data_IF_803995911864
#
_entry.id   IF_803995911864
#
_cell.length_a   1.000
_cell.length_b   1.000
_cell.length_c   1.000
_cell.angle_alpha   90.00
_cell.angle_beta   90.00
_cell.angle_gamma   90.00
#
_symmetry.space_group_name_H-M   'P 1'
#
loop_
_entity.id
_entity.type
_entity.pdbx_description
1 polymer ?
#
# COMPACT_ATOMS: atom_id res chain seq x y z
N UNK A 1 -64.70 40.16 13.32
CA UNK A 1 -64.00 39.60 13.28
C UNK A 1 -63.46 39.13 13.17
N UNK A 2 -63.03 39.17 12.96
CA UNK A 2 -62.42 38.59 12.62
C UNK A 2 -61.31 38.76 12.69
N UNK A 3 -61.09 38.39 12.54
CA UNK A 3 -60.35 38.04 12.96
C UNK A 3 -59.49 37.82 12.99
N UNK A 4 -59.23 37.39 13.12
CA UNK A 4 -58.68 37.55 13.95
C UNK A 4 -57.17 36.44 13.15
N UNK A 5 -57.82 35.71 13.05
CA UNK A 5 -57.16 34.62 12.27
C UNK A 5 -55.88 34.69 11.51
N UNK A 6 -55.91 35.38 11.40
CA UNK A 6 -54.77 35.43 10.42
C UNK A 6 -53.48 35.52 11.46
N UNK A 7 -52.98 35.95 12.59
CA UNK A 7 -51.72 35.53 12.57
C UNK A 7 -51.12 34.13 12.58
N UNK A 8 -52.30 33.39 12.47
CA UNK A 8 -51.43 32.29 12.26
C UNK A 8 -51.02 31.82 11.34
N UNK A 9 -50.81 32.85 10.46
CA UNK A 9 -50.11 32.17 9.27
C UNK A 9 -48.17 32.29 9.43
N UNK A 10 -47.88 33.03 10.34
CA UNK A 10 -46.89 33.12 9.89
C UNK A 10 -46.05 32.02 10.73
N UNK A 11 -46.39 31.46 11.97
CA UNK A 11 -46.19 30.46 12.79
C UNK A 11 -45.59 29.53 11.89
N UNK A 12 -46.33 29.11 11.06
CA UNK A 12 -46.05 27.82 10.10
C UNK A 12 -44.30 27.78 9.65
N UNK A 13 -44.80 28.74 9.34
CA UNK A 13 -43.16 29.30 8.11
C UNK A 13 -42.24 29.61 8.70
N UNK A 14 -41.81 29.42 10.00
CA UNK A 14 -40.51 29.32 10.57
C UNK A 14 -40.28 27.94 10.52
N UNK A 15 -41.10 27.48 10.89
CA UNK A 15 -40.36 25.68 11.16
C UNK A 15 -39.66 25.43 9.90
N UNK A 16 -40.14 25.83 9.01
CA UNK A 16 -39.45 25.34 7.55
C UNK A 16 -37.52 25.59 7.35
N UNK A 17 -37.62 26.70 7.90
CA UNK A 17 -36.12 26.92 8.22
C UNK A 17 -35.21 26.25 9.25
N UNK A 18 -35.96 26.29 10.37
CA UNK A 18 -35.27 25.12 11.33
C UNK A 18 -35.47 23.80 10.31
N UNK A 19 -36.09 23.50 10.35
CA UNK A 19 -35.70 21.75 9.05
C UNK A 19 -34.78 21.56 8.29
N UNK A 20 -34.52 22.68 7.21
CA UNK A 20 -33.61 22.92 6.39
C UNK A 20 -32.19 22.82 7.41
N UNK A 21 -31.83 23.79 8.19
CA UNK A 21 -30.93 23.78 9.01
C UNK A 21 -30.43 22.53 9.29
N UNK A 22 -31.35 21.64 10.01
CA UNK A 22 -30.82 20.28 10.78
C UNK A 22 -30.27 19.12 9.58
N UNK A 23 -30.63 19.50 7.96
CA UNK A 23 -30.67 19.12 7.10
C UNK A 23 -28.71 18.95 6.63
N UNK A 24 -28.71 20.42 6.76
CA UNK A 24 -27.34 21.02 6.47
C UNK A 24 -26.15 20.50 7.45
N UNK A 25 -27.07 20.79 8.69
CA UNK A 25 -25.63 20.26 9.82
C UNK A 25 -25.04 18.48 9.62
N UNK A 26 -26.32 17.47 9.01
CA UNK A 26 -25.78 16.48 8.45
C UNK A 26 -25.30 16.31 7.68
N UNK A 27 -25.33 17.36 6.73
CA UNK A 27 -24.59 16.98 5.40
C UNK A 27 -22.94 17.65 5.69
N UNK A 28 -22.98 18.76 6.74
CA UNK A 28 -21.50 19.16 7.27
C UNK A 28 -21.08 18.14 7.39
N UNK A 29 -21.57 17.66 8.71
CA UNK A 29 -20.90 16.27 9.48
C UNK A 29 -20.37 15.35 8.32
N UNK A 30 -21.23 14.95 7.36
CA UNK A 30 -20.75 13.72 6.60
C UNK A 30 -19.07 14.50 5.60
N UNK A 31 -18.83 15.19 5.46
CA UNK A 31 -17.80 15.99 4.50
C UNK A 31 -16.90 15.81 5.32
N UNK A 32 -17.22 15.82 6.51
CA UNK A 32 -15.70 16.34 7.74
C UNK A 32 -15.27 14.87 8.04
N UNK A 33 -16.55 13.63 7.95
CA UNK A 33 -16.08 12.51 8.09
C UNK A 33 -15.05 11.98 6.95
N UNK A 34 -15.64 12.35 5.68
CA UNK A 34 -14.53 11.63 4.42
C UNK A 34 -13.74 12.71 4.78
N UNK A 35 -13.47 13.89 4.76
CA UNK A 35 -12.12 14.33 4.92
C UNK A 35 -11.23 13.75 5.93
N UNK A 36 -11.62 13.47 7.17
CA UNK A 36 -11.05 12.79 8.05
C UNK A 36 -10.38 11.75 7.35
N UNK A 37 -10.95 10.84 7.09
CA UNK A 37 -10.84 9.18 6.00
C UNK A 37 -9.44 9.50 5.07
N UNK A 38 -9.52 10.79 4.39
CA UNK A 38 -8.44 10.49 3.77
C UNK A 38 -7.28 10.60 3.97
N UNK A 39 -6.87 11.40 5.72
CA UNK A 39 -5.76 11.22 6.28
C UNK A 39 -5.16 10.02 6.81
N UNK A 40 -6.18 9.17 7.29
CA UNK A 40 -5.99 7.88 7.68
C UNK A 40 -5.08 7.01 6.59
N UNK A 41 -4.62 7.41 5.52
CA UNK A 41 -4.26 6.36 4.71
C UNK A 41 -2.56 6.47 4.18
N UNK A 42 -1.89 7.22 5.29
CA UNK A 42 -0.34 7.39 5.12
C UNK A 42 0.01 6.43 6.27
N UNK A 43 -0.15 5.59 7.12
CA UNK A 43 0.46 5.22 7.88
C UNK A 43 0.93 3.90 6.99
N UNK A 44 2.06 4.09 6.56
CA UNK A 44 3.52 3.18 6.62
C UNK A 44 4.04 2.71 7.58
N UNK A 45 3.30 1.24 7.77
CA UNK A 45 3.60 0.30 9.10
C UNK A 45 5.28 0.04 9.05
N UNK A 46 6.51 0.89 8.29
CA UNK A 46 7.64 0.57 8.11
C UNK A 46 7.90 -0.73 7.32
N UNK A 47 7.44 -0.78 6.31
CA UNK A 47 6.94 -2.10 5.25
C UNK A 47 8.31 -1.68 4.11
N UNK A 48 8.77 -2.70 3.47
CA UNK A 48 9.63 -2.42 2.28
C UNK A 48 9.21 -3.00 1.12
N UNK A 49 9.85 -2.58 0.05
CA UNK A 49 9.77 -3.33 -1.09
C UNK A 49 10.75 -3.82 -1.68
N UNK A 50 11.16 -4.93 -2.13
CA UNK A 50 12.09 -5.19 -2.73
C UNK A 50 11.78 -5.71 -4.17
N UNK A 51 12.81 -5.57 -5.31
CA UNK A 51 12.36 -5.61 -6.17
C UNK A 51 13.85 -5.83 -7.16
N UNK A 52 14.25 -6.25 -8.38
CA UNK A 52 15.09 -5.90 -9.08
C UNK A 52 14.69 -7.26 -10.85
N UNK A 53 15.86 -7.42 -10.98
CA UNK A 53 16.04 -8.21 -11.91
C UNK A 53 16.94 -9.46 -12.05
N UNK A 54 16.68 -10.38 -12.80
CA UNK A 54 17.48 -11.87 -12.59
C UNK A 54 18.29 -11.68 -13.80
N UNK A 55 19.34 -11.65 -13.77
CA UNK A 55 20.56 -11.81 -15.30
C UNK A 55 21.19 -12.79 -15.42
N UNK A 56 21.62 -13.00 -16.69
CA UNK A 56 22.71 -13.74 -17.19
C UNK A 56 23.96 -13.64 -17.16
N UNK A 57 25.18 -14.26 -17.07
CA UNK A 57 26.23 -14.26 -17.04
C UNK A 57 26.43 -12.57 -18.23
N UNK A 58 26.29 -12.55 -18.97
CA UNK A 58 25.96 -11.71 -20.25
C UNK A 58 25.19 -9.89 -19.85
N UNK A 59 24.54 -9.80 -18.49
CA UNK A 59 23.23 -9.19 -18.27
C UNK A 59 22.41 -9.19 -19.31
N UNK A 60 21.77 -10.67 -19.40
CA UNK A 60 20.82 -10.47 -20.45
C UNK A 60 19.59 -10.89 -19.09
N UNK A 61 18.41 -10.47 -19.12
CA UNK A 61 17.11 -10.89 -18.41
C UNK A 61 16.68 -12.52 -18.71
N UNK A 62 16.93 -12.88 -17.08
CA UNK A 62 15.82 -14.06 -17.95
C UNK A 62 14.71 -14.30 -17.27
N UNK A 63 13.61 -14.79 -17.86
CA UNK A 63 12.71 -15.35 -17.81
C UNK A 63 12.21 -16.39 -16.99
N UNK A 64 11.46 -16.96 -16.15
CA UNK A 64 11.02 -18.17 -15.47
C UNK A 64 12.48 -18.25 -14.69
N UNK A 65 13.11 -17.66 -13.75
CA UNK A 65 13.80 -18.00 -12.78
C UNK A 65 13.05 -17.92 -11.45
N UNK A 66 13.61 -18.58 -10.86
CA UNK A 66 12.92 -18.67 -9.54
C UNK A 66 13.80 -17.88 -8.28
N UNK A 67 13.32 -17.37 -7.85
CA UNK A 67 13.71 -16.11 -7.11
C UNK A 67 13.15 -16.65 -5.68
N UNK A 68 14.34 -16.69 -4.49
CA UNK A 68 13.89 -16.98 -3.37
C UNK A 68 14.18 -16.04 -1.89
N UNK A 69 13.57 -15.87 -1.46
CA UNK A 69 13.80 -14.66 -0.09
C UNK A 69 13.09 -15.11 1.25
N UNK A 70 14.24 -15.07 2.08
CA UNK A 70 14.49 -16.00 3.24
C UNK A 70 14.41 -15.12 4.08
N UNK A 71 13.54 -15.15 5.49
CA UNK A 71 13.51 -14.21 6.30
C UNK A 71 14.39 -15.05 7.59
N UNK A 72 15.40 -14.18 7.95
CA UNK A 72 16.64 -14.62 8.85
C UNK A 72 16.36 -14.65 10.11
N UNK A 73 15.09 -14.07 10.32
CA UNK A 73 14.51 -14.37 12.06
C UNK A 73 13.79 -16.15 11.77
N UNK A 74 13.04 -16.20 11.03
CA UNK A 74 12.17 -17.36 11.00
C UNK A 74 12.19 -18.33 9.98
N UNK A 75 13.04 -17.88 9.28
CA UNK A 75 13.61 -18.93 8.09
C UNK A 75 12.55 -19.15 7.39
N UNK A 76 11.32 -18.45 7.37
CA UNK A 76 10.47 -18.56 6.06
C UNK A 76 11.15 -18.25 4.32
N UNK A 77 10.66 -19.17 3.51
CA UNK A 77 11.14 -18.75 2.25
C UNK A 77 9.89 -18.44 1.78
N UNK A 78 10.01 -17.20 0.67
CA UNK A 78 8.98 -16.79 -0.20
C UNK A 78 9.53 -17.16 -1.54
N UNK A 79 9.04 -17.06 -2.48
CA UNK A 79 9.67 -17.42 -3.80
C UNK A 79 8.38 -16.41 -4.70
N UNK A 80 9.37 -16.43 -6.27
CA UNK A 80 8.63 -15.23 -6.88
C UNK A 80 9.46 -16.35 -8.00
N UNK A 81 8.53 -16.08 -9.54
CA UNK A 81 9.17 -16.48 -10.79
C UNK A 81 9.24 -15.32 -11.78
N UNK A 82 10.44 -14.92 -11.71
CA UNK A 82 10.86 -13.79 -12.67
C UNK A 82 9.80 -13.79 -14.07
N UNK A 83 9.81 -12.17 -14.62
CA UNK A 83 8.96 -11.79 -15.69
C UNK A 83 9.74 -12.39 -16.71
N UNK A 84 8.79 -11.73 -17.80
CA UNK A 84 9.30 -11.78 -19.43
C UNK A 84 10.35 -10.61 -19.17
N UNK A 85 10.89 -10.13 -18.37
CA UNK A 85 11.70 -8.98 -18.42
C UNK A 85 12.81 -9.38 -17.18
N UNK A 86 12.77 -10.65 -16.77
CA UNK A 86 13.26 -11.18 -15.40
C UNK A 86 13.27 -10.03 -14.28
N UNK A 87 12.27 -9.55 -14.06
CA UNK A 87 11.68 -8.56 -13.37
C UNK A 87 11.29 -9.27 -12.22
N UNK A 88 11.21 -9.34 -11.17
CA UNK A 88 10.58 -10.11 -9.88
C UNK A 88 10.75 -8.87 -8.63
N UNK A 89 10.00 -9.24 -7.86
CA UNK A 89 9.10 -8.21 -6.88
C UNK A 89 8.87 -9.10 -5.20
N UNK A 90 9.12 -8.46 -4.59
CA UNK A 90 8.91 -8.87 -2.77
C UNK A 90 7.95 -7.85 -2.16
N UNK A 91 6.84 -7.80 -1.57
CA UNK A 91 5.76 -6.35 -1.29
C UNK A 91 6.01 -7.05 0.23
N UNK A 92 5.80 -5.93 1.52
CA UNK A 92 5.38 -6.23 2.12
C UNK A 92 6.18 -6.48 3.22
N UNK A 93 7.62 -6.44 3.15
CA UNK A 93 8.83 -7.41 4.17
C UNK A 93 8.39 -5.79 5.16
N UNK A 94 8.95 -6.86 6.29
CA UNK A 94 8.97 -6.04 7.59
C UNK A 94 10.67 -5.15 7.57
N UNK A 95 10.34 -4.10 8.29
CA UNK A 95 11.48 -3.15 8.01
C UNK A 95 12.39 -3.61 8.79
N UNK A 96 12.11 -4.08 9.98
CA UNK A 96 13.15 -4.85 11.12
C UNK A 96 13.75 -5.90 11.08
N UNK A 97 13.88 -6.93 9.92
CA UNK A 97 14.06 -7.99 9.54
C UNK A 97 14.95 -8.07 8.24
N UNK A 98 15.95 -8.92 8.82
CA UNK A 98 17.34 -9.06 7.80
C UNK A 98 16.49 -10.11 6.70
N UNK A 99 16.59 -9.85 5.28
CA UNK A 99 16.33 -11.14 4.47
C UNK A 99 17.27 -11.57 3.57
N UNK A 100 17.57 -12.56 3.00
CA UNK A 100 18.23 -13.07 2.20
C UNK A 100 17.54 -13.64 0.98
N UNK A 101 18.50 -12.99 -0.24
CA UNK A 101 17.51 -12.95 -1.30
C UNK A 101 18.70 -14.05 -2.72
N UNK A 102 18.43 -14.87 -3.08
CA UNK A 102 18.80 -15.74 -4.39
C UNK A 102 17.75 -15.97 -5.81
N UNK A 103 18.54 -16.28 -6.79
CA UNK A 103 17.95 -16.95 -7.50
C UNK A 103 18.17 -18.44 -8.52
N UNK A 104 17.12 -19.29 -8.87
CA UNK A 104 18.04 -20.40 -9.53
C UNK A 104 16.97 -20.71 -10.76
N UNK A 105 17.97 -20.63 -11.78
CA UNK A 105 17.38 -21.22 -12.74
C UNK A 105 18.28 -22.49 -13.64
N UNK A 106 17.61 -23.18 -14.02
CA UNK A 106 17.98 -24.28 -14.59
C UNK A 106 19.39 -25.37 -13.83
N UNK A 107 19.63 -25.52 -12.93
CA UNK A 107 20.18 -25.45 -12.14
C UNK A 107 21.20 -24.67 -11.64
N UNK A 108 21.55 -23.73 -11.78
CA UNK A 108 22.22 -22.69 -11.38
C UNK A 108 21.49 -21.97 -10.24
N UNK A 109 22.64 -21.31 -9.80
CA UNK A 109 21.96 -20.15 -8.49
C UNK A 109 23.25 -18.99 -8.73
N UNK A 110 22.47 -17.75 -8.16
CA UNK A 110 23.31 -16.32 -8.01
C UNK A 110 23.87 -16.25 -7.00
N UNK A 111 24.54 -15.50 -6.97
CA UNK A 111 25.08 -15.39 -5.66
C UNK A 111 24.17 -14.92 -4.65
N UNK A 112 23.99 -15.17 -2.98
CA UNK A 112 22.80 -14.62 -2.23
C UNK A 112 23.16 -12.91 -1.18
N UNK A 113 22.03 -12.36 -1.59
CA UNK A 113 22.50 -10.43 -0.94
C UNK A 113 21.83 -10.37 -0.15
N UNK A 114 21.25 -10.11 1.06
CA UNK A 114 20.88 -9.47 2.14
C UNK A 114 20.53 -8.23 2.10
N UNK A 115 19.15 -7.85 2.46
CA UNK A 115 18.69 -6.94 2.64
C UNK A 115 18.92 -6.51 3.93
N UNK A 116 19.37 -5.64 4.62
CA UNK A 116 19.45 -5.60 5.61
C UNK A 116 18.29 -5.03 6.71
N UNK A 117 18.14 -4.79 7.60
CA UNK A 117 16.98 -4.23 8.51
C UNK A 117 17.69 -2.75 9.00
N UNK A 118 18.74 -2.26 9.18
CA UNK A 118 19.31 -1.13 8.64
C UNK A 118 19.13 -0.27 7.33
N UNK A 119 19.18 -1.00 6.47
CA UNK A 119 18.99 -0.03 5.30
C UNK A 119 17.42 0.39 5.49
N UNK A 120 17.07 1.79 5.46
CA UNK A 120 16.33 2.38 5.81
C UNK A 120 15.04 2.78 4.52
N UNK A 121 15.72 2.22 3.34
CA UNK A 121 15.00 2.34 2.04
C UNK A 121 13.35 1.76 2.29
N UNK A 122 12.20 2.25 1.47
CA UNK A 122 11.11 1.59 1.38
C UNK A 122 11.24 0.61 0.41
N UNK A 123 11.92 1.58 -1.09
CA UNK A 123 12.19 0.59 -2.31
C UNK A 123 13.47 0.27 -2.11
N UNK A 124 13.71 -1.22 -1.84
CA UNK A 124 15.21 -1.82 -2.33
C UNK A 124 15.28 -2.84 -3.77
N UNK A 125 16.36 -2.10 -4.71
CA UNK A 125 16.95 -2.93 -5.68
C UNK A 125 17.97 -3.43 -6.04
N UNK A 126 17.65 -4.78 -5.88
CA UNK A 126 19.13 -5.28 -6.32
C UNK A 126 18.56 -6.81 -7.05
N UNK A 127 19.67 -6.56 -8.02
CA UNK A 127 20.10 -7.15 -9.52
C UNK A 127 20.69 -8.53 -9.37
N UNK A 128 20.10 -9.97 -8.95
CA UNK A 128 20.96 -10.91 -9.22
C UNK A 128 21.45 -11.41 -10.76
N UNK A 129 22.27 -11.93 -10.42
CA UNK A 129 23.38 -12.20 -11.82
C UNK A 129 23.51 -14.30 -11.79
N UNK A 130 22.83 -14.91 -12.76
CA UNK A 130 23.61 -16.01 -12.43
C UNK A 130 24.37 -16.64 -13.32
N UNK A 131 25.47 -17.01 -12.80
CA UNK A 131 26.50 -17.27 -14.09
C UNK A 131 26.97 -18.85 -14.71
#
# INVERSE_FOLDING_TARGET
MKQGPQPFFSAPGFFVPARHLRIWAFLAAMVVMVLAGAWAQDQDFGLKNLQGKVLDAKDASIKGAIVYLQNSRTSDVKTFISGDDGSYRFAALSADTDYTVWAAFQGKKSPSKTVSSFDTRKQVYIDLKIK
#
